data_IF_871214593906
#
_entry.id   IF_871214593906
#
_cell.length_a   1.000
_cell.length_b   1.000
_cell.length_c   1.000
_cell.angle_alpha   90.00
_cell.angle_beta   90.00
_cell.angle_gamma   90.00
#
_symmetry.space_group_name_H-M   'P 1'
#
loop_
_entity.id
_entity.type
_entity.pdbx_description
1 polymer ?
#
# COMPACT_ATOMS: atom_id res chain seq x y z
N UNK A 1 46.15 63.58 29.75
CA UNK A 1 45.80 63.27 28.11
C UNK A 1 45.83 61.32 28.45
N UNK A 2 44.33 61.52 27.75
CA UNK A 2 43.71 60.36 27.36
C UNK A 2 43.39 59.11 27.92
N UNK A 3 42.02 59.11 28.12
CA UNK A 3 40.86 57.74 28.56
C UNK A 3 41.61 56.61 27.86
N UNK A 4 41.25 55.12 28.54
CA UNK A 4 39.88 54.33 28.37
C UNK A 4 39.98 53.06 28.76
N UNK A 5 39.23 53.11 29.83
CA UNK A 5 37.93 51.89 29.70
C UNK A 5 38.42 50.54 28.52
N UNK A 6 38.86 49.50 29.43
CA UNK A 6 38.66 48.67 29.01
C UNK A 6 36.94 48.12 29.21
N UNK A 7 36.38 46.78 28.36
CA UNK A 7 35.43 46.81 28.36
C UNK A 7 35.23 45.05 28.84
N UNK A 8 34.23 44.95 29.18
CA UNK A 8 33.78 43.57 29.72
C UNK A 8 33.52 42.87 28.32
N UNK A 9 34.06 41.17 28.34
CA UNK A 9 33.73 40.21 27.64
C UNK A 9 32.76 39.39 28.13
N UNK A 10 31.29 39.22 27.69
CA UNK A 10 30.44 38.43 27.91
C UNK A 10 30.71 37.15 27.11
N UNK A 11 30.80 36.08 27.32
CA UNK A 11 31.15 35.01 26.45
C UNK A 11 29.51 34.92 25.64
N UNK A 12 29.12 34.97 24.12
CA UNK A 12 28.34 33.96 23.59
C UNK A 12 28.20 33.14 23.63
N UNK A 13 27.08 32.21 24.72
CA UNK A 13 26.95 30.83 24.45
C UNK A 13 26.59 30.37 22.98
N UNK A 14 27.16 29.93 22.27
CA UNK A 14 26.46 29.67 20.89
C UNK A 14 26.22 27.83 21.43
N UNK A 15 24.70 27.81 21.37
CA UNK A 15 23.89 26.67 21.61
C UNK A 15 24.22 26.01 20.03
N UNK A 16 25.39 25.32 19.90
CA UNK A 16 25.65 24.21 19.15
C UNK A 16 24.14 22.84 19.09
N UNK A 17 23.17 23.41 18.26
CA UNK A 17 21.97 22.34 17.93
C UNK A 17 23.31 21.10 17.30
N UNK A 18 23.03 20.04 18.24
CA UNK A 18 24.14 18.95 17.92
C UNK A 18 22.83 17.47 17.50
N UNK A 19 22.25 18.08 16.17
CA UNK A 19 21.80 17.47 15.20
C UNK A 19 23.40 16.25 15.04
N UNK A 20 22.88 15.06 15.72
CA UNK A 20 24.08 14.18 15.37
C UNK A 20 23.82 13.42 14.84
N UNK A 21 24.44 13.19 13.45
CA UNK A 21 24.04 12.59 12.48
C UNK A 21 24.63 10.76 13.14
N UNK A 22 23.19 10.01 12.22
CA UNK A 22 23.68 8.25 13.28
C UNK A 22 25.06 7.94 12.61
N UNK A 23 25.74 7.44 13.22
CA UNK A 23 26.81 6.57 12.99
C UNK A 23 26.63 5.68 12.32
N UNK A 24 27.21 5.48 11.62
CA UNK A 24 27.53 4.50 10.32
C UNK A 24 27.19 3.02 10.71
N UNK A 25 27.24 2.69 12.02
CA UNK A 25 27.13 1.35 12.73
C UNK A 25 25.37 1.18 12.84
N UNK A 26 24.94 2.63 13.50
CA UNK A 26 23.47 2.94 13.59
C UNK A 26 22.56 2.91 12.16
N UNK A 27 23.38 3.32 11.33
CA UNK A 27 22.52 3.27 10.07
C UNK A 27 22.93 2.03 9.30
N UNK A 28 24.02 0.82 9.35
CA UNK A 28 24.03 -0.60 8.83
C UNK A 28 22.72 -1.17 9.93
N UNK A 29 22.57 -0.73 11.16
CA UNK A 29 21.65 -1.52 12.35
C UNK A 29 20.50 -1.10 11.61
N UNK A 30 19.91 0.00 11.09
CA UNK A 30 18.82 0.37 10.41
C UNK A 30 18.64 -0.61 9.00
N UNK A 31 19.74 -1.46 8.97
CA UNK A 31 19.50 -1.95 7.22
C UNK A 31 18.18 -2.30 6.81
N UNK A 32 17.25 -2.25 7.44
CA UNK A 32 16.02 -3.11 7.13
C UNK A 32 15.38 -2.04 6.11
N UNK A 33 14.56 -2.38 4.72
CA UNK A 33 13.98 -1.00 4.09
C UNK A 33 12.83 -0.47 4.38
N UNK A 34 11.86 -1.68 5.28
CA UNK A 34 10.50 -1.19 5.54
C UNK A 34 10.94 -0.56 7.06
N UNK A 35 11.82 0.01 7.69
CA UNK A 35 11.99 0.29 8.95
C UNK A 35 13.04 1.43 8.74
N UNK A 36 13.57 1.32 7.48
CA UNK A 36 14.12 3.33 7.02
C UNK A 36 12.72 4.03 6.50
N UNK A 37 11.76 3.12 5.63
CA UNK A 37 10.71 3.79 5.37
C UNK A 37 9.78 4.36 6.24
N UNK A 38 9.48 3.73 7.25
CA UNK A 38 9.05 4.52 8.64
C UNK A 38 9.34 5.69 9.01
N UNK A 39 11.18 5.61 8.89
CA UNK A 39 11.81 6.67 9.62
C UNK A 39 11.44 7.78 8.45
N UNK A 40 12.12 7.55 7.64
CA UNK A 40 12.20 8.96 6.37
C UNK A 40 10.18 9.43 6.23
N UNK A 41 9.74 8.66 5.98
CA UNK A 41 8.43 9.06 6.39
C UNK A 41 8.00 9.53 7.94
N UNK A 42 8.49 9.86 8.64
CA UNK A 42 8.48 10.88 9.70
C UNK A 42 9.13 11.87 9.60
N UNK A 43 9.95 11.85 8.92
CA UNK A 43 11.14 13.39 8.37
C UNK A 43 10.50 14.00 7.65
N UNK A 44 9.54 13.59 6.39
CA UNK A 44 9.12 14.39 5.47
C UNK A 44 7.68 15.15 6.27
N UNK A 45 7.29 14.21 7.42
CA UNK A 45 5.76 15.31 7.93
C UNK A 45 6.56 16.04 8.82
N UNK A 46 7.35 15.75 9.92
CA UNK A 46 7.87 16.71 10.43
C UNK A 46 8.33 18.12 9.45
N UNK A 47 8.79 18.21 8.65
CA UNK A 47 9.17 19.02 7.88
C UNK A 47 7.91 19.73 6.80
N UNK A 48 7.42 18.73 6.51
CA UNK A 48 6.56 19.54 5.51
C UNK A 48 4.61 18.97 5.73
N UNK A 49 5.00 19.08 7.19
CA UNK A 49 3.42 18.69 7.29
C UNK A 49 2.89 17.38 6.84
N UNK A 50 1.26 16.53 7.10
CA UNK A 50 0.77 15.66 6.94
C UNK A 50 1.23 15.11 5.47
N UNK A 51 1.21 14.09 5.14
CA UNK A 51 1.69 14.03 3.58
C UNK A 51 0.89 11.88 3.81
N UNK A 52 0.48 12.05 2.55
CA UNK A 52 0.71 10.54 2.26
C UNK A 52 2.04 10.21 1.51
N UNK A 53 2.45 9.21 1.82
CA UNK A 53 3.56 8.07 0.84
C UNK A 53 3.17 6.95 0.60
N UNK A 54 3.23 6.12 -0.64
CA UNK A 54 2.57 5.22 -1.16
C UNK A 54 4.06 4.48 -2.01
N UNK A 55 4.12 3.45 -2.24
CA UNK A 55 5.10 2.44 -2.74
C UNK A 55 4.04 1.51 -3.72
N UNK A 56 4.58 1.82 -4.89
CA UNK A 56 3.99 1.40 -6.04
C UNK A 56 2.75 1.49 -6.08
N UNK A 57 1.67 2.56 -6.17
CA UNK A 57 0.29 2.19 -5.52
C UNK A 57 -0.33 1.85 -6.93
N UNK A 58 0.32 1.32 -8.26
CA UNK A 58 -0.49 1.14 -9.36
C UNK A 58 0.54 0.26 -9.97
N UNK A 59 1.31 -0.75 -9.41
CA UNK A 59 2.33 -2.37 -9.72
C UNK A 59 1.26 -2.66 -9.73
N UNK A 60 0.65 -3.34 -10.96
CA UNK A 60 -0.03 -4.71 -10.43
C UNK A 60 0.75 -6.04 -10.57
N UNK A 61 1.77 -6.12 -11.23
CA UNK A 61 2.99 -7.36 -11.17
C UNK A 61 3.79 -7.10 -9.95
N UNK A 62 3.60 -7.43 -8.87
CA UNK A 62 4.55 -7.29 -7.86
C UNK A 62 5.50 -8.68 -7.63
N UNK A 63 5.09 -9.60 -8.21
CA UNK A 63 6.11 -10.56 -8.27
C UNK A 63 5.60 -11.50 -7.02
N UNK A 64 6.55 -12.62 -7.08
CA UNK A 64 7.00 -13.42 -5.44
C UNK A 64 6.99 -12.78 -4.56
N UNK A 65 7.61 -13.39 -3.42
CA UNK A 65 8.04 -12.61 -1.91
C UNK A 65 9.08 -11.99 -2.51
N UNK A 66 9.86 -12.62 -2.75
CA UNK A 66 11.51 -11.61 -3.19
C UNK A 66 11.27 -10.66 -4.25
N UNK A 67 10.69 -10.89 -4.90
CA UNK A 67 9.61 -9.70 -5.66
C UNK A 67 9.57 -8.70 -4.81
N UNK A 68 8.94 -8.74 -4.50
CA UNK A 68 8.16 -7.86 -3.39
C UNK A 68 9.09 -6.92 -2.17
N UNK A 69 10.11 -7.67 -1.96
CA UNK A 69 11.32 -7.38 -1.25
C UNK A 69 12.06 -6.65 -2.06
N UNK A 70 12.28 -6.80 -3.38
CA UNK A 70 13.14 -6.06 -4.07
C UNK A 70 12.10 -4.62 -4.27
N UNK A 71 10.91 -4.83 -4.36
CA UNK A 71 10.01 -3.64 -4.42
C UNK A 71 9.68 -2.21 -3.31
N UNK A 72 10.14 -3.20 -2.08
CA UNK A 72 10.26 -2.12 -0.81
C UNK A 72 11.46 -1.33 -0.74
N UNK A 73 12.71 -2.31 -0.99
CA UNK A 73 14.55 -1.41 -1.06
C UNK A 73 14.08 -0.08 -2.31
N UNK A 74 13.70 -0.59 -3.21
CA UNK A 74 13.71 0.44 -4.45
C UNK A 74 12.70 1.78 -3.72
N UNK A 75 11.85 1.54 -3.02
CA UNK A 75 10.63 2.70 -1.96
C UNK A 75 11.46 3.01 -1.31
N UNK A 76 11.97 2.38 -0.23
CA UNK A 76 12.76 3.16 0.37
C UNK A 76 13.90 3.97 -0.19
N UNK A 77 14.68 3.50 -1.35
CA UNK A 77 15.34 4.40 -1.95
C UNK A 77 15.33 5.49 -2.51
N UNK A 78 14.10 5.46 -3.45
CA UNK A 78 12.96 6.90 -4.05
C UNK A 78 12.46 7.86 -2.84
N UNK A 79 12.17 6.92 -1.29
CA UNK A 79 11.17 7.12 -0.70
C UNK A 79 12.34 8.31 0.13
N UNK A 80 13.67 7.84 0.19
CA UNK A 80 14.83 8.93 0.80
C UNK A 80 15.34 10.19 -0.15
N UNK A 81 15.57 10.02 -1.50
CA UNK A 81 16.01 10.76 -2.51
C UNK A 81 15.05 11.52 -2.46
N UNK A 82 13.69 11.58 -2.07
CA UNK A 82 12.58 12.53 -2.28
C UNK A 82 12.76 13.42 -1.01
N UNK A 83 12.72 12.64 0.36
CA UNK A 83 13.37 12.90 1.62
C UNK A 83 14.46 14.54 1.44
N UNK A 84 14.95 13.77 0.63
CA UNK A 84 16.14 14.47 0.28
C UNK A 84 16.58 16.10 -0.82
N UNK A 85 15.40 15.81 -1.73
CA UNK A 85 14.79 17.05 -2.94
C UNK A 85 13.70 17.40 -2.05
N UNK A 86 12.93 17.27 -1.34
CA UNK A 86 11.97 17.97 -0.18
C UNK A 86 12.58 19.18 0.62
N UNK A 87 13.95 18.85 0.98
CA UNK A 87 14.72 19.89 1.29
C UNK A 87 14.97 21.35 1.00
N UNK A 88 15.35 21.07 -0.66
CA UNK A 88 15.21 22.65 -1.25
C UNK A 88 14.24 22.78 -2.08
N UNK A 89 12.96 21.82 -2.58
CA UNK A 89 12.01 22.10 -3.35
C UNK A 89 10.56 21.69 -2.11
N UNK A 90 10.19 21.85 -1.43
CA UNK A 90 9.20 22.06 -0.67
C UNK A 90 8.21 21.90 -1.54
N UNK A 91 7.51 20.53 -2.02
CA UNK A 91 6.34 20.10 -2.67
C UNK A 91 5.12 20.95 -2.66
N UNK A 92 5.00 22.00 -2.98
CA UNK A 92 3.80 23.11 -2.44
C UNK A 92 2.82 22.81 -3.10
N UNK A 93 1.66 22.23 -1.93
CA UNK A 93 0.05 21.57 -2.58
C UNK A 93 0.44 20.10 -2.58
N UNK A 94 1.44 19.58 -2.65
CA UNK A 94 1.33 18.15 -2.70
C UNK A 94 0.75 17.19 -1.60
N UNK A 95 -0.09 16.44 -1.16
CA UNK A 95 -0.63 15.53 -0.22
C UNK A 95 -0.47 14.65 -0.13
N UNK A 96 -0.13 13.80 -1.44
CA UNK A 96 0.07 12.47 -1.49
C UNK A 96 1.41 12.15 -2.68
N UNK A 97 2.29 11.58 -2.01
CA UNK A 97 3.93 10.87 -2.37
C UNK A 97 3.46 9.71 -3.19
N UNK A 98 3.23 9.27 -4.51
CA UNK A 98 3.79 8.15 -4.36
C UNK A 98 5.08 7.57 -5.33
N UNK A 99 6.04 6.62 -4.50
CA UNK A 99 7.12 6.00 -5.61
C UNK A 99 6.78 5.20 -6.23
N UNK A 100 7.20 5.23 -7.76
CA UNK A 100 6.43 4.94 -8.60
C UNK A 100 7.95 4.38 -9.56
N UNK A 101 7.29 3.74 -11.00
CA UNK A 101 8.16 3.72 -11.71
C UNK A 101 8.21 4.81 -12.47
N UNK A 102 7.40 5.75 -13.10
CA UNK A 102 7.34 7.01 -13.49
C UNK A 102 6.92 8.58 -12.81
N UNK A 103 7.41 9.23 -13.69
CA UNK A 103 6.99 10.92 -12.60
C UNK A 103 5.34 10.65 -13.41
N UNK A 104 4.46 11.34 -12.37
CA UNK A 104 2.73 11.61 -12.68
C UNK A 104 2.18 12.30 -11.64
N UNK A 105 1.59 13.77 -12.40
CA UNK A 105 1.01 15.06 -11.46
C UNK A 105 -0.59 14.24 -11.57
N UNK A 106 -1.44 13.98 -10.59
CA UNK A 106 -2.49 13.25 -10.73
C UNK A 106 -2.95 13.84 -9.32
N UNK A 107 -5.08 13.36 -9.17
CA UNK A 107 -5.28 13.85 -8.81
C UNK A 107 -5.88 14.96 -7.79
N UNK A 108 -5.65 16.00 -9.33
CA UNK A 108 -5.57 17.86 -9.13
C UNK A 108 -4.47 18.26 -8.53
N UNK A 109 -3.56 17.64 -9.44
CA UNK A 109 -1.85 18.03 -8.76
C UNK A 109 -1.92 17.57 -7.23
N UNK A 110 -3.13 17.65 -6.44
CA UNK A 110 -2.54 16.86 -4.98
C UNK A 110 -1.83 15.81 -4.88
N UNK A 111 -1.68 14.45 -6.25
CA UNK A 111 -0.86 13.57 -5.86
C UNK A 111 0.57 13.69 -6.59
N UNK A 112 1.55 13.16 -6.77
CA UNK A 112 2.79 13.16 -7.51
C UNK A 112 3.55 11.72 -7.51
N UNK A 113 3.33 11.12 -8.29
CA UNK A 113 3.93 9.80 -8.55
C UNK A 113 5.55 10.39 -8.88
N UNK A 114 6.60 9.38 -8.55
CA UNK A 114 8.05 9.90 -8.80
C UNK A 114 8.80 8.45 -8.79
N UNK A 115 9.64 8.87 -9.50
CA UNK A 115 10.19 7.43 -10.24
C UNK A 115 11.31 7.36 -8.89
N UNK A 116 10.88 5.51 -8.87
CA UNK A 116 12.09 5.10 -7.45
C UNK A 116 13.62 5.63 -7.56
N UNK A 117 14.33 5.44 -8.80
CA UNK A 117 15.37 5.59 -9.42
C UNK A 117 15.94 6.86 -10.11
N UNK A 118 15.25 8.00 -9.78
CA UNK A 118 15.25 9.20 -10.42
C UNK A 118 16.56 9.56 -9.20
N UNK A 119 17.66 10.88 -9.82
CA UNK A 119 18.47 11.64 -9.10
C UNK A 119 17.42 12.65 -8.25
N UNK A 120 18.34 13.32 -7.35
CA UNK A 120 17.99 13.82 -6.23
C UNK A 120 17.42 15.43 -7.48
N UNK A 121 18.18 15.67 -8.43
CA UNK A 121 18.14 16.91 -9.01
C UNK A 121 16.80 16.61 -10.57
N UNK A 122 16.18 15.41 -11.21
CA UNK A 122 15.35 14.82 -11.47
C UNK A 122 14.13 15.31 -10.26
N UNK A 123 14.20 14.79 -8.80
CA UNK A 123 13.57 14.81 -8.24
C UNK A 123 12.83 16.18 -7.93
N UNK A 124 13.76 17.11 -7.54
CA UNK A 124 13.52 18.76 -7.33
C UNK A 124 12.75 19.17 -8.59
N UNK A 125 13.29 18.70 -9.81
CA UNK A 125 12.47 19.41 -11.05
C UNK A 125 11.35 19.11 -10.99
N UNK A 126 11.02 17.93 -10.79
CA UNK A 126 9.49 17.27 -10.56
C UNK A 126 9.01 17.90 -9.83
N UNK A 127 9.26 18.07 -8.21
CA UNK A 127 8.61 19.09 -7.58
C UNK A 127 8.19 20.18 -7.37
N UNK A 128 9.40 21.13 -8.34
CA UNK A 128 9.02 22.61 -8.95
C UNK A 128 8.27 22.31 -9.98
N UNK A 129 7.87 21.55 -11.10
CA UNK A 129 7.01 21.46 -12.07
C UNK A 129 5.74 21.61 -11.05
N UNK A 130 5.38 20.19 -10.52
CA UNK A 130 4.17 20.47 -9.04
C UNK A 130 3.35 21.18 -8.84
N UNK A 131 4.60 22.26 -9.03
CA UNK A 131 4.07 23.79 -7.76
C UNK A 131 3.00 24.80 -8.30
N UNK A 132 3.13 24.25 -9.83
CA UNK A 132 2.16 25.73 -10.17
C UNK A 132 1.02 26.25 -10.19
N UNK A 133 0.46 26.69 -8.63
CA UNK A 133 -0.81 26.87 -8.38
C UNK A 133 -1.83 27.92 -8.90
N UNK A 134 -0.81 28.69 -10.28
CA UNK A 134 -2.09 29.20 -11.13
C UNK A 134 -2.22 28.07 -12.70
N UNK A 135 -1.62 26.53 -13.17
CA UNK A 135 -1.79 25.97 -13.77
C UNK A 135 -3.21 24.85 -13.16
N UNK A 136 -2.89 25.09 -11.51
CA UNK A 136 -4.36 23.73 -11.15
C UNK A 136 -5.64 24.22 -10.89
N UNK A 137 -5.05 25.76 -10.88
CA UNK A 137 -6.49 26.75 -10.74
C UNK A 137 -7.09 26.78 -11.93
N UNK A 138 -6.64 26.94 -12.82
CA UNK A 138 -7.09 26.69 -14.90
C UNK A 138 -7.62 25.26 -15.15
N UNK A 139 -7.19 24.55 -14.43
CA UNK A 139 -6.89 23.31 -14.66
C UNK A 139 -8.15 22.89 -13.95
N UNK A 140 -8.75 22.96 -12.70
CA UNK A 140 -9.89 23.17 -11.83
C UNK A 140 -11.04 24.08 -12.72
N UNK A 141 -11.01 25.03 -12.93
CA UNK A 141 -11.91 25.49 -14.04
C UNK A 141 -12.39 24.67 -14.68
N UNK A 142 -11.80 24.60 -15.95
CA UNK A 142 -11.99 23.61 -17.27
C UNK A 142 -12.66 22.15 -16.51
N UNK A 143 -12.08 21.68 -15.61
CA UNK A 143 -12.55 20.35 -14.73
C UNK A 143 -14.04 20.65 -14.67
N UNK A 144 -14.64 21.56 -13.53
CA UNK A 144 -15.80 22.10 -12.69
C UNK A 144 -16.89 22.30 -14.31
N UNK A 145 -15.77 23.43 -15.24
CA UNK A 145 -16.95 23.90 -16.72
C UNK A 145 -17.13 21.85 -17.03
N UNK A 146 -16.87 21.42 -17.51
CA UNK A 146 -16.97 20.03 -18.23
C UNK A 146 -18.18 18.97 -17.25
N UNK A 147 -17.54 19.10 -15.62
CA UNK A 147 -18.49 18.03 -14.69
C UNK A 147 -19.79 18.66 -14.97
N UNK A 148 -20.15 20.03 -14.97
CA UNK A 148 -21.30 20.66 -14.97
C UNK A 148 -22.07 20.53 -16.30
N UNK A 149 -21.45 20.45 -17.53
CA UNK A 149 -22.04 20.15 -18.76
C UNK A 149 -22.39 18.92 -18.62
N UNK A 150 -21.27 17.77 -18.16
CA UNK A 150 -21.77 16.76 -17.67
C UNK A 150 -22.90 16.01 -17.28
N UNK A 151 -23.19 16.97 -15.75
CA UNK A 151 -24.05 16.64 -14.54
C UNK A 151 -25.94 17.26 -15.09
N UNK A 152 -25.19 17.61 -16.01
CA UNK A 152 -26.79 18.49 -16.59
C UNK A 152 -27.61 17.64 -17.99
N UNK A 153 -26.47 16.90 -18.40
CA UNK A 153 -26.71 16.02 -19.58
C UNK A 153 -27.07 14.41 -19.22
N UNK A 154 -26.56 14.18 -17.73
CA UNK A 154 -26.63 12.53 -17.19
C UNK A 154 -26.64 12.66 -16.19
N UNK A 155 -27.54 11.78 -15.55
CA UNK A 155 -27.95 11.54 -14.13
C UNK A 155 -26.80 10.71 -13.36
N UNK A 156 -25.35 11.12 -12.91
CA UNK A 156 -24.47 10.43 -12.57
C UNK A 156 -24.05 10.85 -10.74
N UNK A 157 -24.32 10.18 -9.94
CA UNK A 157 -24.14 10.18 -8.70
C UNK A 157 -22.89 10.77 -8.06
N UNK A 158 -21.85 9.78 -9.01
CA UNK A 158 -20.33 9.99 -8.63
C UNK A 158 -19.18 10.15 -9.80
N UNK A 159 -18.56 11.39 -9.93
CA UNK A 159 -18.09 11.46 -10.99
C UNK A 159 -16.51 11.87 -11.08
N UNK A 160 -15.57 11.22 -11.40
CA UNK A 160 -14.11 10.83 -10.79
C UNK A 160 -12.54 10.54 -11.98
N UNK A 161 -11.71 10.62 -11.52
CA UNK A 161 -10.59 9.73 -12.13
C UNK A 161 -10.03 8.89 -10.94
N UNK A 162 -9.00 7.89 -12.06
CA UNK A 162 -8.23 6.87 -11.28
C UNK A 162 -7.29 8.05 -11.22
N UNK A 163 -6.34 7.52 -9.91
CA UNK A 163 -5.00 8.17 -9.68
C UNK A 163 -3.87 7.49 -11.00
N UNK A 164 -4.29 6.40 -11.60
CA UNK A 164 -3.46 5.46 -12.75
C UNK A 164 -3.44 6.65 -13.83
N UNK A 165 -4.26 7.84 -13.85
CA UNK A 165 -4.30 8.58 -15.29
C UNK A 165 -3.23 9.79 -14.89
N UNK A 166 -3.34 10.66 -15.74
CA UNK A 166 -2.31 12.13 -15.25
C UNK A 166 -3.61 13.38 -15.54
N UNK A 167 -3.53 14.45 -15.13
CA UNK A 167 -4.08 15.50 -15.04
C UNK A 167 -4.84 16.11 -17.03
N UNK A 168 -4.26 15.82 -17.24
CA UNK A 168 -4.51 16.04 -18.73
C UNK A 168 -4.86 14.77 -19.47
N UNK A 169 -4.87 13.71 -19.06
CA UNK A 169 -5.91 12.49 -19.58
C UNK A 169 -7.05 12.15 -18.80
N UNK A 170 -7.18 13.22 -17.87
CA UNK A 170 -7.80 13.22 -16.93
C UNK A 170 -9.01 14.17 -17.44
N UNK A 171 -8.76 15.12 -17.68
CA UNK A 171 -9.20 16.54 -18.29
C UNK A 171 -9.91 15.94 -19.99
N UNK A 172 -9.15 15.19 -20.87
CA UNK A 172 -9.57 14.87 -21.72
C UNK A 172 -10.67 13.80 -22.18
N UNK A 173 -10.43 13.39 -20.69
CA UNK A 173 -11.89 12.43 -20.59
C UNK A 173 -12.69 13.05 -20.20
N UNK A 174 -12.82 14.02 -19.16
CA UNK A 174 -13.79 14.63 -19.26
C UNK A 174 -14.62 15.68 -20.45
N UNK A 175 -13.76 15.88 -20.91
CA UNK A 175 -13.79 17.22 -21.90
C UNK A 175 -14.78 15.79 -23.48
N UNK A 176 -14.32 14.95 -23.65
CA UNK A 176 -14.97 14.17 -24.35
C UNK A 176 -16.54 13.59 -23.50
N UNK A 177 -16.73 13.39 -22.77
CA UNK A 177 -17.60 12.41 -21.63
C UNK A 177 -18.55 14.19 -22.53
N UNK A 178 -18.18 15.24 -21.81
CA UNK A 178 -18.94 16.66 -22.20
C UNK A 178 -19.74 16.60 -23.84
N UNK A 179 -19.02 16.03 -24.66
CA UNK A 179 -18.91 16.21 -26.21
C UNK A 179 -20.37 14.98 -26.06
N UNK A 180 -20.43 14.02 -25.25
CA UNK A 180 -21.43 13.11 -25.71
C UNK A 180 -22.73 13.35 -26.06
N UNK A 181 -23.52 13.33 -27.08
CA UNK A 181 -25.02 13.81 -27.65
C UNK A 181 -26.04 13.13 -26.56
N UNK A 182 -26.38 13.66 -25.41
CA UNK A 182 -27.88 12.97 -24.41
C UNK A 182 -28.67 12.53 -25.47
N UNK A 183 -29.17 11.66 -25.43
CA UNK A 183 -30.44 10.92 -25.33
C UNK A 183 -31.40 10.49 -24.36
N UNK A 184 -32.52 10.55 -24.41
CA UNK A 184 -34.11 10.60 -23.76
C UNK A 184 -33.64 8.98 -22.88
N UNK A 185 -32.79 8.00 -23.65
CA UNK A 185 -32.87 6.91 -22.67
C UNK A 185 -31.56 7.41 -21.79
N UNK A 186 -30.51 7.71 -22.44
CA UNK A 186 -29.81 7.97 -21.18
C UNK A 186 -29.58 9.38 -20.31
N UNK A 187 -30.36 10.21 -20.36
CA UNK A 187 -30.84 10.83 -19.50
C UNK A 187 -31.39 10.97 -18.07
N UNK A 188 -32.63 9.69 -18.45
CA UNK A 188 -33.66 8.82 -17.38
C UNK A 188 -32.28 7.52 -17.11
N UNK A 189 -31.42 7.26 -17.63
CA UNK A 189 -30.60 5.99 -16.63
C UNK A 189 -29.36 6.99 -15.42
N UNK A 190 -29.96 6.29 -14.35
CA UNK A 190 -29.20 6.45 -13.24
C UNK A 190 -28.04 5.93 -12.85
N UNK A 191 -26.47 6.63 -13.37
CA UNK A 191 -25.50 5.82 -12.49
C UNK A 191 -24.92 6.11 -11.31
N UNK A 192 -24.63 5.14 -10.39
CA UNK A 192 -23.96 5.07 -9.38
C UNK A 192 -22.17 6.35 -9.45
N UNK A 193 -21.39 5.45 -9.86
CA UNK A 193 -20.11 6.12 -10.18
C UNK A 193 -19.78 6.17 -11.31
N UNK A 194 -19.35 7.04 -12.10
CA UNK A 194 -18.80 6.97 -13.59
C UNK A 194 -17.45 7.21 -13.25
N UNK A 195 -16.26 6.93 -13.81
CA UNK A 195 -14.79 6.57 -13.63
C UNK A 195 -13.89 6.95 -14.67
N UNK A 196 -13.22 7.85 -15.00
CA UNK A 196 -12.60 8.02 -15.92
C UNK A 196 -11.51 7.56 -15.44
N UNK A 197 -10.57 6.13 -16.71
CA UNK A 197 -9.26 5.58 -16.17
C UNK A 197 -8.39 5.31 -17.52
N UNK A 198 -7.44 4.40 -17.77
CA UNK A 198 -6.81 3.90 -18.47
C UNK A 198 -7.52 2.72 -18.48
N UNK A 199 -8.16 1.67 -18.13
CA UNK A 199 -8.69 0.62 -18.15
C UNK A 199 -10.43 0.61 -18.41
N UNK A 200 -10.83 -0.76 -19.22
CA UNK A 200 -11.98 -0.47 -19.06
C UNK A 200 -12.55 -1.94 -18.41
N UNK A 201 -11.80 -2.79 -17.88
CA UNK A 201 -12.03 -3.68 -16.96
C UNK A 201 -12.77 -3.51 -15.72
N UNK A 202 -14.23 -3.84 -15.35
CA UNK A 202 -14.36 -3.19 -13.70
C UNK A 202 -14.27 -3.87 -12.71
N UNK A 203 -13.31 -3.23 -11.92
CA UNK A 203 -12.64 -3.58 -10.73
C UNK A 203 -13.83 -4.58 -9.55
N UNK A 204 -13.17 -4.38 -8.22
CA UNK A 204 -13.98 -5.34 -7.47
C UNK A 204 -15.85 -5.22 -6.89
N UNK A 205 -15.98 -3.35 -7.48
CA UNK A 205 -16.87 -2.87 -7.64
C UNK A 205 -17.78 -2.54 -8.92
N UNK A 206 -19.06 -3.80 -9.31
CA UNK A 206 -20.09 -3.72 -9.59
C UNK A 206 -20.91 -2.38 -9.97
N UNK A 207 -20.96 -1.54 -8.92
CA UNK A 207 -21.07 -0.42 -9.17
C UNK A 207 -21.05 0.73 -10.07
N UNK A 208 -19.43 0.56 -10.43
CA UNK A 208 -18.67 1.74 -11.42
C UNK A 208 -18.35 1.43 -12.50
N UNK A 209 -19.20 2.51 -13.20
CA UNK A 209 -18.88 2.75 -14.72
C UNK A 209 -17.46 3.15 -15.38
N UNK A 210 -16.06 2.54 -15.05
CA UNK A 210 -15.01 2.40 -16.05
C UNK A 210 -15.32 3.35 -17.57
N UNK A 211 -14.67 4.61 -18.52
CA UNK A 211 -14.77 5.20 -19.43
C UNK A 211 -13.57 5.44 -19.40
N UNK A 212 -12.54 4.69 -20.77
CA UNK A 212 -11.29 4.95 -21.28
C UNK A 212 -11.14 6.83 -21.44
N UNK A 213 -9.97 7.57 -20.71
CA UNK A 213 -9.88 8.81 -21.23
C UNK A 213 -9.17 8.74 -22.55
N UNK A 214 -8.90 7.92 -23.46
CA UNK A 214 -8.55 7.73 -24.70
C UNK A 214 -9.63 7.60 -25.74
N UNK A 215 -11.36 7.18 -25.25
CA UNK A 215 -12.05 6.64 -26.11
C UNK A 215 -13.02 8.32 -26.98
N UNK A 216 -13.39 7.53 -27.97
CA UNK A 216 -14.08 8.52 -28.84
C UNK A 216 -15.28 8.87 -28.52
N UNK A 217 -15.78 10.16 -28.52
CA UNK A 217 -17.38 10.01 -27.54
C UNK A 217 -18.27 9.21 -28.31
N UNK A 218 -18.62 8.57 -29.20
CA UNK A 218 -19.22 7.69 -30.29
C UNK A 218 -19.35 6.47 -28.68
N UNK A 219 -17.99 5.88 -28.96
CA UNK A 219 -17.41 4.94 -27.60
C UNK A 219 -17.74 5.10 -26.48
N UNK A 220 -17.46 6.25 -26.12
CA UNK A 220 -18.27 6.56 -24.70
C UNK A 220 -20.05 6.66 -24.11
N UNK A 221 -20.47 7.05 -25.57
CA UNK A 221 -21.80 6.57 -25.46
C UNK A 221 -22.28 5.69 -25.62
N UNK A 222 -22.14 4.78 -26.24
CA UNK A 222 -22.28 3.12 -26.59
C UNK A 222 -22.07 2.49 -24.92
N UNK A 223 -21.24 2.91 -24.28
CA UNK A 223 -20.46 2.26 -22.91
C UNK A 223 -21.48 2.91 -22.14
N UNK A 224 -21.88 3.82 -21.92
CA UNK A 224 -23.12 4.66 -21.27
C UNK A 224 -24.62 4.12 -21.80
N UNK A 225 -24.72 3.63 -22.88
CA UNK A 225 -25.71 2.75 -23.28
C UNK A 225 -26.14 0.84 -22.54
N UNK A 226 -24.79 0.32 -23.18
CA UNK A 226 -24.85 -0.39 -23.15
C UNK A 226 -23.36 -0.95 -21.49
N UNK A 227 -24.11 -0.61 -20.73
CA UNK A 227 -23.29 -0.98 -19.50
C UNK A 227 -22.90 -2.41 -19.07
N UNK A 228 -21.55 -3.35 -19.79
CA UNK A 228 -21.61 -4.71 -19.52
C UNK A 228 -21.12 -5.21 -18.21
N UNK A 229 -21.20 -4.15 -17.63
CA UNK A 229 -20.66 -4.34 -15.47
C UNK A 229 -21.46 -5.40 -15.32
N UNK A 230 -23.65 -5.51 -15.42
CA UNK A 230 -24.11 -6.45 -14.63
C UNK A 230 -23.66 -7.76 -15.15
N UNK A 231 -23.77 -8.04 -16.74
CA UNK A 231 -23.05 -9.11 -17.30
C UNK A 231 -21.85 -9.93 -16.97
N UNK A 232 -20.71 -8.74 -16.73
CA UNK A 232 -19.52 -9.08 -16.35
C UNK A 232 -19.80 -10.24 -14.52
N UNK A 233 -20.50 -9.62 -13.87
CA UNK A 233 -20.92 -10.18 -12.68
C UNK A 233 -21.56 -11.09 -12.95
N UNK A 234 -22.64 -11.32 -13.76
CA UNK A 234 -23.45 -12.20 -13.81
C UNK A 234 -22.10 -13.59 -14.53
N UNK A 235 -21.72 -13.23 -15.48
CA UNK A 235 -20.43 -14.14 -16.14
C UNK A 235 -19.90 -15.14 -15.10
N UNK A 236 -19.33 -13.60 -13.90
CA UNK A 236 -18.33 -14.00 -12.45
C UNK A 236 -19.08 -14.85 -11.67
N UNK A 237 -20.04 -15.03 -11.45
CA UNK A 237 -21.14 -15.87 -10.62
C UNK A 237 -21.43 -16.90 -11.23
N UNK A 238 -21.71 -16.93 -12.14
CA UNK A 238 -21.69 -18.33 -13.30
C UNK A 238 -20.35 -19.52 -12.88
N UNK A 239 -19.39 -18.48 -12.74
CA UNK A 239 -17.79 -19.18 -13.12
C UNK A 239 -17.57 -19.99 -11.60
N UNK A 240 -18.02 -18.90 -10.16
CA UNK A 240 -18.07 -19.07 -9.03
C UNK A 240 -19.09 -20.60 -8.44
N UNK A 241 -20.24 -20.84 -9.14
CA UNK A 241 -21.52 -21.18 -9.14
C UNK A 241 -20.54 -22.71 -9.51
N UNK A 242 -20.10 -22.90 -11.06
CA UNK A 242 -19.69 -24.22 -11.13
C UNK A 242 -18.19 -24.20 -10.40
N UNK A 243 -17.37 -23.79 -10.11
CA UNK A 243 -16.07 -23.96 -9.37
C UNK A 243 -16.60 -24.90 -8.26
N UNK A 244 -17.60 -23.98 -7.32
CA UNK A 244 -18.41 -24.61 -6.53
C UNK A 244 -19.14 -26.36 -6.76
N UNK A 245 -19.64 -26.01 -7.64
CA UNK A 245 -20.55 -27.39 -8.00
C UNK A 245 -19.18 -28.63 -8.21
N UNK A 246 -18.00 -28.37 -8.86
CA UNK A 246 -16.91 -29.13 -9.41
C UNK A 246 -15.92 -29.41 -8.45
N UNK A 247 -15.51 -28.25 -7.23
CA UNK A 247 -14.72 -28.75 -6.49
C UNK A 247 -14.94 -27.98 -4.96
N UNK A 248 -16.17 -27.51 -5.01
CA UNK A 248 -16.15 -26.73 -3.66
C UNK A 248 -16.44 -27.79 -2.49
N UNK A 249 -16.79 -29.34 -2.37
CA UNK A 249 -16.23 -29.76 -1.72
C UNK A 249 -15.20 -30.05 -1.38
N UNK A 250 -13.78 -30.57 -2.57
CA UNK A 250 -12.95 -30.64 -1.67
C UNK A 250 -12.45 -29.43 -1.08
N UNK A 251 -12.58 -27.95 -1.58
CA UNK A 251 -12.21 -26.85 -0.91
C UNK A 251 -12.71 -26.62 1.20
N UNK A 252 -14.46 -27.03 1.19
CA UNK A 252 -14.33 -26.64 2.01
C UNK A 252 -14.29 -27.97 3.37
N UNK A 253 -13.68 -29.34 2.42
CA UNK A 253 -13.82 -30.66 3.62
C UNK A 253 -12.05 -30.57 3.60
N UNK A 254 -11.16 -30.99 2.39
CA UNK A 254 -10.19 -31.40 2.30
C UNK A 254 -9.45 -29.87 2.86
N UNK A 255 -9.37 -29.30 2.25
CA UNK A 255 -8.46 -27.88 2.34
C UNK A 255 -8.84 -26.79 3.76
N UNK A 256 -9.87 -27.00 3.88
CA UNK A 256 -10.89 -25.74 4.59
C UNK A 256 -10.81 -24.73 4.59
N UNK A 257 -10.47 -24.65 2.82
CA UNK A 257 -10.78 -22.86 2.53
C UNK A 257 -12.09 -22.15 2.17
N UNK A 258 -12.64 -21.37 2.69
CA UNK A 258 -13.88 -21.13 3.16
C UNK A 258 -14.21 -20.07 1.51
N UNK A 259 -12.98 -19.74 1.12
CA UNK A 259 -13.20 -18.51 0.22
C UNK A 259 -12.09 -18.71 -0.90
N UNK A 260 -12.39 -19.43 -2.28
CA UNK A 260 -11.17 -19.43 -3.52
C UNK A 260 -12.23 -17.98 -4.46
N UNK A 261 -11.67 -17.13 -4.58
CA UNK A 261 -11.54 -16.58 -5.70
C UNK A 261 -10.82 -16.11 -6.92
N UNK A 262 -11.40 -15.30 -7.50
CA UNK A 262 -10.64 -15.07 -9.29
C UNK A 262 -10.21 -14.07 -9.68
N UNK A 263 -9.18 -13.56 -10.19
CA UNK A 263 -8.77 -12.00 -10.37
C UNK A 263 -9.76 -11.59 -11.41
N UNK A 264 -10.06 -10.67 -11.19
CA UNK A 264 -10.29 -9.69 -12.29
C UNK A 264 -10.20 -10.03 -13.62
N UNK A 265 -9.44 -10.31 -14.19
CA UNK A 265 -8.57 -10.62 -15.34
C UNK A 265 -8.54 -12.04 -16.13
N UNK A 266 -9.10 -12.90 -15.60
CA UNK A 266 -9.10 -14.04 -15.84
C UNK A 266 -10.62 -14.72 -16.47
N UNK A 267 -10.07 -15.39 -17.56
CA UNK A 267 -11.29 -16.02 -18.30
C UNK A 267 -11.84 -16.81 -17.27
N UNK A 268 -12.83 -17.17 -18.03
CA UNK A 268 -13.50 -19.02 -17.23
C UNK A 268 -12.48 -19.99 -17.12
N UNK A 269 -11.91 -19.93 -18.33
CA UNK A 269 -11.19 -21.19 -18.34
C UNK A 269 -9.77 -21.67 -17.24
N UNK A 270 -9.66 -20.76 -17.11
CA UNK A 270 -8.25 -19.95 -16.69
C UNK A 270 -8.26 -19.91 -15.26
N UNK A 271 -9.73 -19.53 -14.96
CA UNK A 271 -10.20 -19.82 -13.60
C UNK A 271 -10.39 -21.12 -13.17
N UNK A 272 -11.02 -21.98 -13.37
CA UNK A 272 -11.32 -22.90 -13.29
C UNK A 272 -10.20 -24.44 -13.59
N UNK A 273 -9.01 -23.48 -13.99
CA UNK A 273 -8.13 -24.17 -14.21
C UNK A 273 -7.34 -24.32 -13.00
N UNK A 274 -6.94 -22.83 -12.67
CA UNK A 274 -6.74 -22.66 -11.15
C UNK A 274 -6.83 -23.32 -9.70
N UNK A 275 -8.51 -23.76 -10.20
CA UNK A 275 -9.26 -24.25 -9.18
C UNK A 275 -8.71 -25.76 -9.07
N UNK A 276 -9.06 -26.28 -10.36
CA UNK A 276 -8.29 -27.64 -10.58
C UNK A 276 -7.05 -28.04 -10.07
N UNK A 277 -6.23 -27.31 -10.39
CA UNK A 277 -4.77 -27.21 -9.66
C UNK A 277 -5.04 -27.65 -8.18
N UNK A 278 -5.86 -26.35 -7.46
CA UNK A 278 -5.90 -26.56 -5.99
C UNK A 278 -6.75 -27.78 -5.44
N UNK A 279 -8.03 -27.93 -6.52
CA UNK A 279 -8.57 -29.21 -5.79
C UNK A 279 -7.85 -30.81 -5.85
N UNK A 280 -6.63 -31.04 -6.83
CA UNK A 280 -5.51 -32.01 -7.49
C UNK A 280 -4.99 -31.96 -5.77
N UNK A 281 -4.22 -30.81 -5.44
CA UNK A 281 -3.91 -30.61 -4.39
C UNK A 281 -4.09 -30.90 -3.08
N UNK A 282 -5.56 -30.83 -2.79
CA UNK A 282 -6.24 -30.89 -1.43
C UNK A 282 -5.89 -32.11 -0.63
N UNK A 283 -5.97 -32.95 -0.84
CA UNK A 283 -5.49 -34.03 0.07
C UNK A 283 -3.94 -33.96 0.50
N UNK A 284 -3.05 -33.16 -0.01
CA UNK A 284 -1.73 -32.97 -0.14
C UNK A 284 -1.39 -32.08 0.75
N UNK A 285 -2.53 -30.87 0.93
CA UNK A 285 -2.22 -29.83 1.28
C UNK A 285 -3.14 -29.57 2.48
N UNK A 286 -3.61 -30.84 3.04
CA UNK A 286 -4.96 -30.66 3.93
C UNK A 286 -4.79 -30.56 5.18
N UNK A 287 -2.99 -30.39 5.77
CA UNK A 287 -2.68 -30.22 6.96
C UNK A 287 -2.36 -28.59 7.10
N UNK A 288 -2.61 -27.94 5.95
CA UNK A 288 -1.97 -26.21 5.81
C UNK A 288 -3.21 -25.47 5.96
N UNK A 289 -3.06 -24.32 6.45
CA UNK A 289 -4.01 -23.26 7.19
C UNK A 289 -4.33 -22.82 5.40
N UNK A 290 -5.64 -22.38 5.34
CA UNK A 290 -6.48 -22.01 4.82
C UNK A 290 -7.34 -20.80 4.75
N UNK A 291 -7.22 -19.70 4.26
CA UNK A 291 -7.96 -18.72 4.43
C UNK A 291 -8.77 -18.35 2.48
N UNK A 292 -8.85 -17.17 2.44
CA UNK A 292 -8.61 -16.34 1.37
C UNK A 292 -7.55 -17.04 0.39
N UNK A 293 -8.06 -17.69 -1.13
CA UNK A 293 -7.21 -17.95 -1.89
C UNK A 293 -7.47 -16.85 -2.80
N UNK A 294 -6.73 -16.32 -3.81
CA UNK A 294 -6.94 -16.03 -4.91
C UNK A 294 -6.27 -16.67 -6.53
N UNK A 295 -6.90 -17.17 -7.19
CA UNK A 295 -6.68 -17.30 -8.62
C UNK A 295 -6.25 -16.37 -9.41
N UNK A 296 -5.06 -16.08 -9.70
CA UNK A 296 -4.76 -14.70 -10.36
C UNK A 296 -3.30 -15.23 -11.90
N UNK A 297 -3.51 -14.13 -12.28
CA UNK A 297 -2.34 -14.27 -13.66
C UNK A 297 -0.99 -14.20 -13.46
N UNK A 298 -0.88 -13.98 -11.69
CA UNK A 298 0.55 -13.14 -11.15
C UNK A 298 1.12 -14.43 -10.84
N UNK A 299 2.19 -14.48 -10.26
CA UNK A 299 3.30 -15.34 -9.30
C UNK A 299 2.26 -16.02 -7.98
N UNK A 300 2.42 -17.07 -7.66
CA UNK A 300 1.88 -17.99 -6.45
C UNK A 300 2.47 -16.72 -5.31
N UNK A 301 1.81 -16.31 -4.16
CA UNK A 301 2.27 -15.48 -3.17
C UNK A 301 1.19 -16.33 -1.80
N UNK A 302 2.34 -16.20 -0.48
CA UNK A 302 1.95 -16.32 0.69
C UNK A 302 1.69 -14.84 1.25
N UNK A 303 0.68 -14.54 1.34
CA UNK A 303 0.13 -13.06 1.89
C UNK A 303 0.45 -13.14 3.83
N UNK A 304 -0.23 -14.55 3.82
CA UNK A 304 -0.24 -14.81 5.68
C UNK A 304 -0.08 -16.30 5.73
N UNK A 305 -0.33 -17.16 6.82
CA UNK A 305 -0.74 -18.12 6.86
C UNK A 305 -1.67 -18.96 6.29
N UNK A 306 -2.91 -17.85 6.45
CA UNK A 306 -3.94 -18.31 5.55
C UNK A 306 -4.26 -18.20 4.54
N UNK A 307 -3.58 -16.07 4.33
CA UNK A 307 -4.31 -16.12 2.73
C UNK A 307 -3.08 -16.12 1.80
N UNK A 308 -3.97 -16.73 0.67
CA UNK A 308 -2.59 -16.79 -0.54
C UNK A 308 -3.00 -16.70 -1.76
N UNK A 309 -2.00 -16.36 -2.68
CA UNK A 309 -1.98 -16.17 -4.67
C UNK A 309 -1.97 -17.32 -4.54
N UNK A 310 -2.41 -18.42 -5.77
CA UNK A 310 -2.03 -19.07 -6.89
C UNK A 310 -2.08 -18.57 -8.38
N UNK A 311 -1.29 -18.82 -8.94
CA UNK A 311 -0.89 -18.99 -10.40
C UNK A 311 -2.01 -19.65 -11.34
N UNK A 312 -3.03 -19.67 -11.98
CA UNK A 312 -3.60 -20.27 -12.76
C UNK A 312 -3.52 -21.40 -13.32
N UNK A 313 -2.41 -20.85 -14.14
CA UNK A 313 -1.32 -22.40 -15.15
C UNK A 313 -0.25 -22.89 -14.01
N UNK A 314 -0.34 -22.55 -12.96
CA UNK A 314 0.67 -23.14 -12.42
C UNK A 314 0.81 -25.16 -12.31
N UNK A 315 1.98 -25.80 -12.43
CA UNK A 315 1.88 -27.09 -12.45
C UNK A 315 1.37 -27.25 -11.23
N UNK A 316 0.56 -28.92 -10.82
CA UNK A 316 0.78 -28.89 -9.58
C UNK A 316 1.61 -29.73 -8.77
N UNK A 317 2.45 -30.37 -9.55
CA UNK A 317 3.98 -30.16 -8.19
C UNK A 317 4.37 -28.86 -8.33
N UNK A 318 4.41 -27.89 -8.74
CA UNK A 318 5.58 -27.02 -8.67
C UNK A 318 4.47 -26.09 -7.27
N UNK A 319 3.08 -26.44 -7.84
CA UNK A 319 2.55 -25.32 -6.76
C UNK A 319 2.47 -26.21 -5.22
N UNK A 320 2.46 -27.54 -5.26
CA UNK A 320 2.79 -28.26 -4.59
C UNK A 320 3.90 -27.97 -3.37
N UNK A 321 5.35 -27.99 -4.21
CA UNK A 321 6.11 -27.64 -4.11
C UNK A 321 6.28 -26.53 -2.99
N UNK A 322 5.59 -25.13 -3.66
CA UNK A 322 5.59 -23.90 -3.01
C UNK A 322 4.86 -23.88 -1.61
N UNK A 323 3.29 -24.64 -1.65
CA UNK A 323 2.48 -24.41 -0.65
C UNK A 323 3.06 -25.86 0.36
N UNK A 324 3.73 -26.75 -0.06
CA UNK A 324 4.06 -27.54 1.54
C UNK A 324 5.07 -26.66 2.00
N UNK A 325 5.98 -25.59 1.94
CA UNK A 325 6.46 -24.57 2.55
C UNK A 325 5.77 -24.07 3.88
N UNK A 326 4.59 -23.73 3.34
CA UNK A 326 3.50 -23.08 4.57
C UNK A 326 3.42 -23.79 5.63
N UNK A 327 3.63 -23.01 6.88
CA UNK A 327 3.49 -23.91 8.73
C UNK A 327 2.05 -25.05 8.22
N UNK A 328 2.10 -25.57 9.13
CA UNK A 328 0.97 -26.63 9.68
C UNK A 328 -0.10 -25.73 10.36
N UNK A 329 -1.21 -26.16 10.11
CA UNK A 329 -2.27 -26.04 11.44
C UNK A 329 -2.15 -25.81 12.99
N UNK A 330 -1.29 -27.11 13.13
CA UNK A 330 -0.91 -27.18 14.79
C UNK A 330 0.20 -26.43 15.17
N UNK A 331 0.87 -25.63 14.38
CA UNK A 331 2.45 -25.13 14.20
C UNK A 331 1.82 -23.28 14.34
N UNK A 332 0.71 -23.23 13.32
CA UNK A 332 0.16 -21.96 13.64
C UNK A 332 -0.85 -21.67 15.14
N UNK A 333 -1.20 -22.79 15.58
CA UNK A 333 -2.36 -22.80 16.49
C UNK A 333 -1.18 -22.49 17.78
N UNK A 334 0.24 -23.40 17.91
CA UNK A 334 0.81 -23.24 18.64
C UNK A 334 1.26 -21.61 19.05
N UNK A 335 1.89 -21.31 17.63
CA UNK A 335 2.19 -20.23 17.45
C UNK A 335 1.67 -18.73 18.26
N UNK A 336 0.36 -18.69 17.61
CA UNK A 336 -0.88 -18.25 18.11
C UNK A 336 -0.86 -17.94 19.41
N UNK A 337 -0.96 -19.40 19.86
CA UNK A 337 -0.95 -19.28 21.83
C UNK A 337 -0.08 -18.32 22.44
N UNK A 338 1.08 -19.19 22.10
CA UNK A 338 2.35 -18.69 22.30
C UNK A 338 2.58 -16.92 23.09
N UNK A 339 2.31 -16.15 21.35
CA UNK A 339 1.74 -14.93 21.07
C UNK A 339 1.22 -14.07 21.64
N UNK A 340 -0.47 -14.85 21.86
CA UNK A 340 -1.18 -14.26 22.89
C UNK A 340 -0.80 -14.47 24.65
N UNK A 341 0.08 -15.69 24.61
CA UNK A 341 0.72 -15.62 25.93
C UNK A 341 2.00 -14.24 26.37
N UNK A 342 2.61 -14.19 25.54
CA UNK A 342 3.70 -12.98 25.23
C UNK A 342 3.05 -11.48 25.20
N UNK A 343 1.63 -11.69 24.67
CA UNK A 343 1.31 -10.06 24.57
C UNK A 343 0.36 -9.91 25.96
N UNK A 344 -0.49 -10.78 26.61
CA UNK A 344 -0.88 -10.94 27.87
C UNK A 344 0.42 -10.32 29.18
N UNK A 345 1.57 -11.42 28.89
CA UNK A 345 2.58 -10.62 29.95
C UNK A 345 3.36 -9.02 29.84
N UNK A 346 3.37 -9.20 28.48
CA UNK A 346 3.55 -7.34 28.15
C UNK A 346 2.94 -6.94 28.30
N UNK A 347 1.33 -6.68 28.70
CA UNK A 347 0.51 -5.11 28.86
C UNK A 347 1.31 -4.71 29.75
N UNK A 348 1.88 -4.95 30.77
CA UNK A 348 2.25 -3.63 31.66
C UNK A 348 3.71 -3.66 32.09
N UNK A 349 4.19 -3.60 30.97
CA UNK A 349 6.01 -3.80 31.00
C UNK A 349 6.53 -2.13 31.03
N UNK A 350 7.79 -2.17 31.31
CA UNK A 350 8.36 -0.75 31.42
C UNK A 350 8.56 0.18 30.54
N UNK A 351 8.34 -0.08 29.26
CA UNK A 351 8.51 0.86 28.85
C UNK A 351 7.25 1.20 27.78
N UNK A 352 6.21 1.39 28.45
CA UNK A 352 5.27 1.58 28.60
C UNK A 352 4.59 1.29 26.83
N UNK A 353 5.13 0.50 26.19
CA UNK A 353 4.67 0.26 24.44
C UNK A 353 3.54 -1.21 25.24
N UNK A 354 2.41 -1.21 24.29
CA UNK A 354 2.01 -2.83 24.50
C UNK A 354 2.65 -3.09 22.75
N UNK A 355 2.74 -4.46 22.38
CA UNK A 355 3.09 -4.99 21.65
C UNK A 355 2.23 -5.80 21.23
N UNK A 356 1.69 -5.85 19.68
CA UNK A 356 0.66 -6.25 18.64
C UNK A 356 1.07 -6.87 17.58
N UNK A 357 0.56 -8.02 16.60
CA UNK A 357 0.68 -8.37 15.82
C UNK A 357 -0.12 -7.66 14.42
N UNK A 358 0.11 -7.58 13.06
CA UNK A 358 -1.00 -7.00 12.44
C UNK A 358 -1.48 -8.94 11.56
N UNK A 359 -2.62 -8.74 12.29
CA UNK A 359 -3.84 -9.90 12.27
C UNK A 359 -4.05 -10.39 10.41
N UNK A 360 -3.73 -8.98 9.73
CA UNK A 360 -4.18 -9.78 8.42
C UNK A 360 -2.95 -9.66 6.87
N UNK A 361 -1.59 -10.10 8.16
CA UNK A 361 -0.26 -9.68 6.69
C UNK A 361 0.33 -10.30 7.61
N UNK A 362 0.82 -11.07 8.26
CA UNK A 362 1.81 -11.38 9.11
C UNK A 362 1.58 -12.83 9.64
N UNK A 363 3.15 -13.68 9.10
CA UNK A 363 2.53 -15.11 9.39
C UNK A 363 3.08 -15.46 10.86
N UNK A 364 2.38 -16.23 11.42
CA UNK A 364 2.31 -16.31 13.08
C UNK A 364 3.52 -16.37 13.51
N UNK A 365 4.46 -17.52 12.80
CA UNK A 365 5.75 -17.53 13.19
C UNK A 365 6.27 -16.35 13.30
N UNK A 366 6.68 -15.14 12.36
CA UNK A 366 7.36 -14.57 12.60
C UNK A 366 6.65 -13.06 13.41
N UNK A 367 5.38 -13.43 13.89
CA UNK A 367 4.42 -12.40 15.14
C UNK A 367 5.10 -13.08 16.15
N UNK A 368 5.31 -14.43 16.18
CA UNK A 368 5.93 -14.55 17.58
C UNK A 368 7.55 -14.17 17.74
N UNK A 369 8.22 -14.56 16.58
CA UNK A 369 9.95 -14.08 16.62
C UNK A 369 9.59 -12.71 17.07
N UNK A 370 8.79 -11.62 16.63
CA UNK A 370 8.68 -10.23 17.02
C UNK A 370 8.56 -10.11 18.75
N UNK A 371 7.21 -10.51 19.06
CA UNK A 371 7.77 -10.86 20.55
C UNK A 371 8.25 -11.40 21.39
N UNK A 372 9.26 -12.14 21.36
CA UNK A 372 10.52 -12.73 21.74
C UNK A 372 11.55 -12.01 21.83
N UNK A 373 11.86 -10.93 20.65
CA UNK A 373 12.74 -10.65 20.46
C UNK A 373 12.15 -8.83 21.31
N UNK A 374 11.02 -8.43 21.36
CA UNK A 374 10.33 -7.44 22.31
C UNK A 374 10.43 -7.53 23.62
N UNK A 375 10.05 -8.98 24.65
CA UNK A 375 10.18 -9.60 25.22
C UNK A 375 11.86 -9.52 25.61
N UNK A 376 12.90 -9.50 24.81
CA UNK A 376 14.09 -9.55 24.81
C UNK A 376 14.97 -8.19 25.22
N UNK A 377 14.22 -6.87 24.49
CA UNK A 377 14.55 -5.85 24.62
C UNK A 377 13.89 -5.04 25.70
N UNK A 378 12.94 -5.44 26.50
CA UNK A 378 12.24 -4.90 28.10
C UNK A 378 13.04 -5.59 29.12
N UNK A 379 13.69 -6.80 28.82
CA UNK A 379 14.37 -7.22 29.61
C UNK A 379 15.85 -6.75 29.89
N UNK A 380 16.16 -6.02 29.07
CA UNK A 380 17.64 -5.88 28.52
C UNK A 380 17.52 -4.42 28.88
N UNK A 381 16.81 -3.66 28.64
CA UNK A 381 16.18 -1.82 28.48
C UNK A 381 15.42 -1.71 29.77
N UNK A 382 14.73 -1.98 30.93
CA UNK A 382 14.71 -1.92 31.84
C UNK A 382 13.94 -0.29 32.13
N UNK A 383 15.26 0.70 31.78
CA UNK A 383 14.76 2.08 31.87
C UNK A 383 14.88 3.10 30.51
N UNK A 384 13.90 2.00 29.65
CA UNK A 384 13.76 2.20 28.22
C UNK A 384 12.38 3.13 28.60
N UNK A 385 11.92 3.88 28.40
CA UNK A 385 10.68 4.66 28.07
C UNK A 385 10.42 4.88 26.66
N UNK A 386 8.89 4.96 25.78
CA UNK A 386 9.00 5.56 24.91
C UNK A 386 8.56 6.88 25.50
N UNK A 387 8.85 7.45 24.70
CA UNK A 387 8.04 9.01 24.84
C UNK A 387 6.71 9.46 23.76
N UNK A 388 5.68 10.11 24.50
CA UNK A 388 4.25 10.40 23.96
C UNK A 388 4.51 10.68 22.54
N UNK A 389 3.60 10.26 21.41
CA UNK A 389 2.18 9.63 21.59
C UNK A 389 2.37 8.08 21.69
N UNK A 390 3.23 7.51 21.64
CA UNK A 390 3.63 6.07 21.15
C UNK A 390 2.91 4.76 22.21
N UNK A 391 1.88 4.44 22.62
CA UNK A 391 1.52 3.31 23.08
C UNK A 391 1.52 2.02 22.83
N UNK A 392 1.90 1.86 21.54
CA UNK A 392 1.98 0.65 20.69
C UNK A 392 2.96 0.59 19.72
N UNK A 393 3.51 -1.19 19.71
CA UNK A 393 4.73 -1.70 18.75
C UNK A 393 3.62 -2.14 18.14
N UNK A 394 3.33 -2.11 16.50
CA UNK A 394 3.09 -3.12 15.87
C UNK A 394 4.17 -4.04 14.89
N UNK A 395 3.79 -4.86 14.95
CA UNK A 395 4.78 -6.22 14.08
C UNK A 395 3.75 -6.43 12.83
N UNK A 396 5.09 -6.01 12.05
CA UNK A 396 4.39 -6.21 10.38
C UNK A 396 4.94 -7.22 9.75
N UNK A 397 4.95 -7.88 8.07
CA UNK A 397 5.94 -8.42 7.65
C UNK A 397 6.07 -7.21 6.61
N UNK A 398 7.54 -6.33 6.87
CA UNK A 398 7.89 -5.60 5.94
C UNK A 398 8.17 -5.91 4.66
N UNK A 399 8.19 -6.76 4.06
CA UNK A 399 8.62 -7.39 2.69
C UNK A 399 7.32 -7.21 1.77
N UNK A 400 6.24 -7.06 2.38
CA UNK A 400 5.28 -7.29 1.40
C UNK A 400 4.38 -5.98 1.62
N UNK A 401 4.44 -5.47 -0.03
CA UNK A 401 4.24 -4.10 -0.61
C UNK A 401 2.83 -3.39 0.11
N UNK A 402 1.39 -4.54 0.35
CA UNK A 402 0.40 -3.95 0.54
C UNK A 402 0.56 -3.86 2.06
N UNK A 403 1.21 -4.66 2.58
CA UNK A 403 1.34 -4.01 4.59
C UNK A 403 2.21 -3.09 4.36
N UNK A 404 3.29 -2.51 3.70
CA UNK A 404 4.30 -1.31 3.89
C UNK A 404 3.50 -0.16 3.90
N UNK A 405 2.41 -0.27 2.35
CA UNK A 405 1.54 0.74 2.59
C UNK A 405 0.38 1.01 3.49
N UNK A 406 0.22 -0.21 4.11
CA UNK A 406 -1.23 -0.24 5.06
C UNK A 406 0.12 1.02 6.81
N UNK A 407 0.72 0.50 7.09
CA UNK A 407 1.52 0.87 7.56
C UNK A 407 2.06 2.61 8.00
N UNK A 408 2.35 2.71 6.41
CA UNK A 408 2.72 4.12 6.38
C UNK A 408 1.82 4.78 6.24
N UNK A 409 0.67 4.26 5.90
CA UNK A 409 -0.59 5.49 5.72
C UNK A 409 -1.70 5.04 6.86
N UNK A 410 -1.95 4.24 7.27
CA UNK A 410 -2.35 4.12 9.01
C UNK A 410 -3.08 5.19 10.07
N UNK A 411 -4.24 5.50 9.74
CA UNK A 411 -4.55 6.52 10.08
C UNK A 411 -4.41 6.74 11.77
N UNK A 412 -3.79 5.68 12.59
CA UNK A 412 -3.74 5.29 13.82
C UNK A 412 -1.83 5.65 14.03
N UNK A 413 -1.23 6.02 12.89
CA UNK A 413 0.42 5.89 13.35
C UNK A 413 0.68 6.81 14.18
N UNK A 414 -0.04 8.06 14.87
CA UNK A 414 0.33 8.70 15.76
C UNK A 414 0.59 8.11 17.13
N UNK A 415 0.00 6.95 16.59
CA UNK A 415 -0.30 5.70 18.38
C UNK A 415 0.79 4.45 18.15
N UNK A 416 1.07 4.24 16.68
CA UNK A 416 1.46 3.29 16.48
C UNK A 416 2.59 3.60 16.20
N UNK A 417 4.08 2.39 16.81
CA UNK A 417 4.99 2.29 15.76
C UNK A 417 4.90 0.60 15.09
N UNK A 418 5.13 0.94 13.73
CA UNK A 418 5.28 0.00 13.20
C UNK A 418 6.65 -0.63 12.64
N UNK A 419 7.06 -1.74 13.23
CA UNK A 419 8.12 -2.55 12.98
C UNK A 419 7.90 -3.98 12.02
N UNK A 420 9.18 -3.74 11.45
CA UNK A 420 9.16 -5.10 10.66
C UNK A 420 9.55 -6.51 11.76
N UNK A 421 9.05 -7.31 11.44
CA UNK A 421 9.48 -8.59 12.56
C UNK A 421 10.78 -9.44 12.00
N UNK A 422 10.95 -8.91 11.26
CA UNK A 422 12.41 -9.83 10.28
C UNK A 422 13.73 -9.13 10.40
N UNK A 423 13.67 -8.00 10.81
CA UNK A 423 14.62 -7.05 11.85
C UNK A 423 15.46 -7.90 12.54
N UNK A 424 15.08 -8.56 13.80
CA UNK A 424 15.70 -9.31 14.98
C UNK A 424 15.90 -8.06 16.06
N UNK A 425 16.42 -8.38 16.79
CA UNK A 425 17.01 -7.90 18.19
C UNK A 425 17.08 -6.67 17.85
N UNK A 426 18.72 -7.13 17.27
CA UNK A 426 19.63 -5.66 17.35
C UNK A 426 18.86 -4.22 16.59
N UNK A 427 17.92 -4.78 15.19
CA UNK A 427 17.10 -3.96 14.43
C UNK A 427 16.36 -3.40 15.21
N UNK A 428 15.12 -4.15 16.34
CA UNK A 428 14.34 -3.30 16.89
C UNK A 428 14.98 -2.79 17.83
N UNK A 429 15.63 -2.88 18.71
CA UNK A 429 16.85 -1.97 19.45
C UNK A 429 17.53 -0.57 19.06
N UNK A 430 17.78 -0.64 17.97
CA UNK A 430 18.29 0.64 17.09
C UNK A 430 16.52 1.08 16.76
N UNK A 431 15.68 0.62 16.12
CA UNK A 431 14.80 1.33 16.05
C UNK A 431 13.50 1.82 16.83
N UNK A 432 13.77 1.63 17.61
CA UNK A 432 13.18 2.15 19.40
C UNK A 432 14.25 3.00 19.85
N UNK A 433 15.78 3.12 20.08
CA UNK A 433 16.31 3.73 20.26
C UNK A 433 16.41 5.30 19.53
N UNK A 434 16.45 4.87 18.18
CA UNK A 434 16.37 6.56 17.06
C UNK A 434 14.69 6.80 17.46
N UNK A 435 14.06 6.31 17.78
CA UNK A 435 12.37 6.73 18.34
C UNK A 435 12.53 7.54 19.26
N UNK A 436 12.80 6.94 20.43
CA UNK A 436 12.91 8.13 21.73
C UNK A 436 13.85 9.54 21.31
N UNK A 437 14.78 9.33 20.10
CA UNK A 437 15.37 10.77 19.82
C UNK A 437 15.06 11.67 18.87
N UNK A 438 14.13 11.19 18.49
CA UNK A 438 13.34 12.23 17.49
C UNK A 438 11.85 12.28 18.14
#
# INVERSE_FOLDING_TARGET
>A
MKFYILRRIVPVLAIVFLCTPLSATQAAELSDPFNRLIVVKRDIEKRHGKVFLQCFPFLKNIGDNQTQTEWVKRCAQGAQTLSDALKEAPGSGVKEFGISTRFLSTGGFYSLLVKWDASRDQMVEALKASSRAGEREKLFKKVDGFKRTILTNFAFSELYCTKTISNEECLKGYETLASVTPTDKLQKKQWGSVVISDTLTPGEDPTLLLLRHDQAADAMKDRLLNNKAQSFWDKRRKVYEEMDEKFGEAFRRKLQAPNVFCDPELNREECLQGARTLHTLADKLADRPWGKIWINRHNTILYSDYESAIRFDIQPAEALKFFSNKVTRAEVESNVTKAEDFEKKLKNNSTGLRAVCDLRGIESKLCLEGFEQFVQFVKSNREFKVPAPWETIMFVDGRQLGRVNFALNSSSRSSYLYFNARSGFNGLSAFLKQTKNN
#
